data_IF_571697620802
#
_entry.id   IF_571697620802
#
_cell.length_a   1.000
_cell.length_b   1.000
_cell.length_c   1.000
_cell.angle_alpha   90.00
_cell.angle_beta   90.00
_cell.angle_gamma   90.00
#
_symmetry.space_group_name_H-M   'P 1'
#
loop_
_entity.id
_entity.type
_entity.pdbx_description
1 polymer ?
#
# COMPACT_ATOMS: atom_id res chain seq x y z
N UNK A 1 -22.66 58.09 36.14
CA UNK A 1 -21.31 57.76 35.55
C UNK A 1 -21.46 56.60 35.47
N UNK A 2 -21.69 55.47 34.53
CA UNK A 2 -20.58 55.85 33.27
C UNK A 2 -19.07 54.94 33.24
N UNK A 3 -19.28 53.65 33.12
CA UNK A 3 -18.10 53.20 32.61
C UNK A 3 -18.69 51.84 32.14
N UNK A 4 -18.23 51.19 30.80
CA UNK A 4 -18.32 50.18 29.87
C UNK A 4 -17.35 49.02 30.10
N UNK A 5 -17.18 48.37 29.47
CA UNK A 5 -16.24 47.46 28.44
C UNK A 5 -15.83 46.25 29.67
N UNK A 6 -15.01 44.79 29.57
CA UNK A 6 -14.53 44.85 27.91
C UNK A 6 -14.86 42.85 27.85
N UNK A 7 -15.48 42.39 27.03
CA UNK A 7 -14.98 40.74 26.44
C UNK A 7 -13.99 40.11 27.07
N UNK A 8 -14.32 38.79 27.89
CA UNK A 8 -13.60 37.68 27.91
C UNK A 8 -13.99 36.70 27.09
N UNK A 9 -13.60 36.56 25.84
CA UNK A 9 -13.57 35.34 24.53
C UNK A 9 -12.51 34.40 25.12
N UNK A 10 -12.40 33.75 25.65
CA UNK A 10 -12.43 32.55 26.14
C UNK A 10 -13.16 31.00 24.97
N UNK A 11 -13.52 31.81 23.95
CA UNK A 11 -13.59 30.26 22.87
C UNK A 11 -12.60 29.69 22.63
N UNK A 12 -11.84 28.65 23.34
CA UNK A 12 -10.74 27.59 22.97
C UNK A 12 -11.19 27.15 21.78
N UNK A 13 -10.64 27.48 20.96
CA UNK A 13 -11.05 27.36 19.39
C UNK A 13 -10.05 25.44 19.63
N UNK A 14 -11.28 25.28 19.54
CA UNK A 14 -11.02 23.14 19.07
C UNK A 14 -9.73 23.34 18.05
N UNK A 15 -8.59 22.68 18.91
CA UNK A 15 -7.65 22.28 17.76
C UNK A 15 -8.25 21.61 16.80
N UNK A 16 -8.28 22.08 15.53
CA UNK A 16 -8.18 21.28 13.91
C UNK A 16 -7.34 20.49 13.99
N UNK A 17 -7.49 19.24 15.10
CA UNK A 17 -6.68 18.24 14.47
C UNK A 17 -6.91 17.84 12.78
N UNK A 18 -5.93 18.47 12.22
CA UNK A 18 -5.86 18.00 10.61
C UNK A 18 -5.43 16.19 10.90
N UNK A 19 -6.78 15.91 11.41
CA UNK A 19 -6.08 13.75 11.27
C UNK A 19 -5.77 13.82 9.54
N UNK A 20 -4.49 13.81 9.83
CA UNK A 20 -4.06 12.93 8.52
C UNK A 20 -4.90 11.84 8.21
N UNK A 21 -6.45 12.41 7.40
CA UNK A 21 -6.75 11.00 6.89
C UNK A 21 -5.73 10.37 6.24
N UNK A 22 -5.34 9.84 6.14
CA UNK A 22 -4.41 8.71 5.75
C UNK A 22 -5.59 8.22 4.49
N UNK A 23 -4.96 8.60 3.05
CA UNK A 23 -5.98 8.25 1.78
C UNK A 23 -6.26 6.89 2.20
N UNK A 24 -7.42 6.90 2.34
CA UNK A 24 -8.21 5.60 2.04
C UNK A 24 -7.38 4.72 0.97
N UNK A 25 -7.18 3.46 0.93
CA UNK A 25 -6.61 3.21 -0.34
C UNK A 25 -7.30 2.36 -1.14
N UNK A 26 -7.03 2.67 -2.52
CA UNK A 26 -7.99 2.52 -3.44
C UNK A 26 -8.01 0.89 -3.79
N UNK A 27 -9.11 0.46 -3.34
CA UNK A 27 -9.43 -1.41 -3.81
C UNK A 27 -8.59 -1.82 -5.15
N UNK A 28 -8.81 -0.73 -6.13
CA UNK A 28 -8.30 -1.22 -7.28
C UNK A 28 -6.83 -1.47 -7.70
N UNK A 29 -6.24 -0.36 -6.50
CA UNK A 29 -4.52 -0.84 -6.75
C UNK A 29 -4.27 -1.58 -6.14
N UNK A 30 -4.70 -1.86 -4.40
CA UNK A 30 -4.75 -2.96 -3.78
C UNK A 30 -4.83 -4.31 -4.60
N UNK A 31 -5.59 -4.36 -5.47
CA UNK A 31 -6.22 -5.44 -6.22
C UNK A 31 -5.49 -5.89 -7.26
N UNK A 32 -5.46 -4.68 -7.76
CA UNK A 32 -3.60 -5.17 -9.54
C UNK A 32 -2.34 -5.04 -8.46
N UNK A 33 -2.37 -4.61 -7.60
CA UNK A 33 -0.44 -4.83 -6.63
C UNK A 33 -0.80 -6.69 -6.06
N UNK A 34 -1.97 -7.08 -5.28
CA UNK A 34 -2.11 -8.34 -5.26
C UNK A 34 -2.17 -9.45 -6.20
N UNK A 35 -2.81 -9.52 -7.14
CA UNK A 35 -2.74 -10.23 -8.23
C UNK A 35 -1.14 -10.45 -8.96
N UNK A 36 -0.75 -8.84 -9.10
CA UNK A 36 1.16 -9.34 -9.50
C UNK A 36 1.86 -10.06 -8.75
N UNK A 37 1.59 -9.64 -7.05
CA UNK A 37 2.45 -10.60 -6.15
C UNK A 37 1.99 -11.85 -6.19
N UNK A 38 0.41 -11.98 -6.22
CA UNK A 38 0.11 -13.36 -6.49
C UNK A 38 0.68 -14.65 -7.36
N UNK A 39 0.86 -13.73 -8.49
CA UNK A 39 1.50 -14.62 -9.72
C UNK A 39 3.21 -14.68 -9.95
N UNK A 40 3.95 -13.60 -8.80
CA UNK A 40 5.32 -13.57 -8.47
C UNK A 40 5.68 -14.85 -7.17
N UNK A 41 4.66 -15.48 -6.41
CA UNK A 41 4.34 -16.04 -5.67
C UNK A 41 4.40 -17.20 -6.15
N UNK A 42 3.58 -17.64 -7.34
CA UNK A 42 3.50 -18.67 -7.82
C UNK A 42 4.76 -19.12 -8.74
N UNK A 43 5.18 -18.60 -9.47
CA UNK A 43 5.94 -18.46 -10.53
C UNK A 43 7.78 -18.84 -9.65
N UNK A 44 7.79 -17.42 -8.51
CA UNK A 44 8.79 -17.54 -8.08
C UNK A 44 8.79 -17.66 -6.15
N UNK A 45 9.17 -18.58 -6.04
CA UNK A 45 8.72 -19.65 -4.76
C UNK A 45 9.92 -18.53 -3.86
N UNK A 46 11.36 -18.45 -4.40
CA UNK A 46 12.41 -18.07 -3.16
C UNK A 46 12.11 -16.41 -2.69
N UNK A 47 11.40 -15.87 -3.35
CA UNK A 47 10.85 -14.68 -3.42
C UNK A 47 9.76 -14.27 -2.72
N UNK A 48 8.83 -15.18 -2.05
CA UNK A 48 7.73 -15.11 -1.01
C UNK A 48 8.40 -14.04 -0.12
N UNK A 49 9.05 -14.34 0.92
CA UNK A 49 9.20 -13.63 1.89
C UNK A 49 9.59 -12.26 1.37
N UNK A 50 10.31 -11.69 0.53
CA UNK A 50 9.93 -10.28 0.35
C UNK A 50 8.56 -9.64 -0.68
N UNK A 51 7.91 -11.18 -1.67
CA UNK A 51 6.85 -10.19 -1.57
C UNK A 51 5.84 -10.02 -0.97
N UNK A 52 5.57 -10.81 0.58
CA UNK A 52 4.82 -10.43 1.23
C UNK A 52 5.66 -9.47 2.44
N UNK A 53 6.30 -9.29 2.74
CA UNK A 53 6.78 -7.88 3.35
C UNK A 53 6.93 -6.85 2.20
N UNK A 54 6.56 -6.64 0.58
CA UNK A 54 6.46 -5.58 0.15
C UNK A 54 4.67 -5.18 0.30
N UNK A 55 3.58 -6.15 0.34
CA UNK A 55 2.40 -6.18 1.01
C UNK A 55 2.26 -5.08 1.94
N UNK A 56 2.87 -6.44 2.89
CA UNK A 56 2.63 -5.64 4.30
C UNK A 56 3.06 -3.96 4.49
N UNK A 57 4.24 -3.71 3.35
CA UNK A 57 4.42 -2.52 3.72
C UNK A 57 2.99 -1.69 2.94
N UNK A 58 2.64 -2.28 2.29
CA UNK A 58 1.74 -1.37 1.27
C UNK A 58 0.55 -1.55 1.90
N UNK A 59 0.07 -2.39 2.94
CA UNK A 59 -0.91 -2.44 3.43
C UNK A 59 -1.09 -1.99 5.33
N UNK A 60 0.18 -2.22 5.75
CA UNK A 60 0.63 -2.12 7.00
C UNK A 60 0.19 -0.75 7.91
N UNK A 61 0.08 0.31 7.54
CA UNK A 61 -0.55 0.99 8.40
C UNK A 61 -1.91 1.77 8.20
N UNK A 62 -2.86 0.76 7.66
CA UNK A 62 -4.41 0.95 7.26
C UNK A 62 -4.86 0.30 9.04
N UNK A 63 -5.98 0.68 9.24
CA UNK A 63 -6.79 0.61 10.63
C UNK A 63 -7.31 -0.96 9.97
N UNK A 64 -7.61 -1.72 11.46
CA UNK A 64 -7.79 -2.96 11.64
C UNK A 64 -9.47 -3.02 11.09
N UNK A 65 -9.18 -4.27 9.88
CA UNK A 65 -10.05 -4.54 8.88
C UNK A 65 -10.05 -3.88 8.05
N UNK A 66 -9.59 -2.98 7.54
CA UNK A 66 -9.63 -1.74 6.08
C UNK A 66 -9.48 -2.85 5.00
N UNK A 67 -8.34 -3.37 5.21
CA UNK A 67 -7.60 -4.03 4.06
C UNK A 67 -8.73 -5.26 3.55
N UNK A 68 -9.04 -6.33 4.34
CA UNK A 68 -10.28 -7.03 4.29
C UNK A 68 -12.26 -6.56 3.80
N UNK A 69 -12.39 -5.28 4.10
CA UNK A 69 -13.04 -4.52 3.72
C UNK A 69 -12.96 -4.09 2.06
N UNK A 70 -11.78 -3.86 1.68
CA UNK A 70 -11.34 -3.38 0.38
C UNK A 70 -11.42 -4.74 -0.45
N UNK A 71 -10.91 -5.76 0.05
CA UNK A 71 -10.55 -6.88 -0.35
C UNK A 71 -12.13 -7.35 -0.95
N UNK A 72 -13.23 -7.46 -0.60
CA UNK A 72 -14.81 -7.65 -0.69
C UNK A 72 -15.25 -6.67 -1.55
N UNK A 73 -14.72 -5.71 -2.03
CA UNK A 73 -15.21 -4.91 -3.28
C UNK A 73 -15.00 -5.48 -4.86
N UNK A 74 -15.75 -5.33 -5.45
CA UNK A 74 -15.74 -5.71 -7.15
C UNK A 74 -14.72 -5.04 -7.72
N UNK A 75 -14.36 -3.81 -7.03
CA UNK A 75 -13.23 -2.63 -7.83
C UNK A 75 -12.15 -3.45 -7.48
N UNK A 76 -11.89 -4.63 -6.36
CA UNK A 76 -10.18 -5.26 -6.13
C UNK A 76 -10.41 -6.33 -6.96
N UNK A 77 -11.71 -6.95 -7.19
CA UNK A 77 -11.40 -8.52 -7.67
C UNK A 77 -11.23 -8.21 -9.06
N UNK A 78 -11.72 -7.66 -9.74
CA UNK A 78 -11.78 -6.87 -11.40
C UNK A 78 -10.54 -6.32 -11.30
N UNK A 79 -9.50 -5.49 -10.98
CA UNK A 79 -8.21 -5.46 -10.45
C UNK A 79 -7.16 -6.53 -10.55
N UNK A 80 -7.40 -7.32 -9.44
CA UNK A 80 -6.75 -8.44 -8.93
C UNK A 80 -6.70 -9.58 -9.99
N UNK A 81 -8.04 -9.92 -10.85
CA UNK A 81 -8.45 -10.39 -11.72
C UNK A 81 -6.98 -10.07 -13.23
N UNK A 82 -7.49 -8.85 -13.71
CA UNK A 82 -7.03 -8.24 -14.38
C UNK A 82 -5.27 -8.00 -14.20
N UNK A 83 -5.08 -7.96 -13.40
CA UNK A 83 -3.16 -7.96 -12.82
C UNK A 83 -2.88 -9.36 -13.40
N UNK A 84 -3.78 -10.34 -13.19
CA UNK A 84 -3.27 -11.95 -13.04
C UNK A 84 -3.53 -12.16 -14.52
N UNK A 85 -4.24 -11.91 -15.23
CA UNK A 85 -4.38 -12.20 -16.50
C UNK A 85 -3.34 -11.71 -17.21
N UNK A 86 -3.35 -10.08 -17.35
CA UNK A 86 -2.03 -9.31 -17.48
C UNK A 86 -0.70 -10.28 -17.69
N UNK A 87 -0.33 -10.87 -16.49
CA UNK A 87 1.18 -11.59 -16.41
C UNK A 87 0.62 -12.60 -16.99
N UNK A 88 -0.24 -13.12 -17.07
CA UNK A 88 -0.42 -14.68 -17.79
C UNK A 88 -0.32 -14.57 -19.65
N UNK A 89 -0.49 -13.24 -20.20
CA UNK A 89 -0.64 -12.96 -21.38
C UNK A 89 1.09 -12.48 -21.50
N UNK A 90 1.71 -12.21 -20.83
CA UNK A 90 3.29 -12.14 -21.15
C UNK A 90 4.18 -13.68 -20.91
N UNK A 91 5.37 -13.43 -21.54
CA UNK A 91 6.57 -14.61 -21.83
C UNK A 91 6.48 -15.12 -20.20
N UNK A 92 6.31 -16.26 -20.04
CA UNK A 92 6.72 -16.77 -18.45
C UNK A 92 8.41 -16.37 -18.08
N UNK A 93 9.13 -16.72 -18.86
CA UNK A 93 10.52 -16.06 -18.65
C UNK A 93 10.76 -14.42 -18.01
N UNK A 94 9.92 -13.56 -18.95
CA UNK A 94 10.30 -12.12 -18.86
C UNK A 94 8.87 -11.65 -17.04
N UNK A 95 8.50 -12.95 -17.17
CA UNK A 95 7.24 -12.34 -16.20
C UNK A 95 8.63 -13.14 -14.64
N UNK A 96 9.12 -13.96 -15.08
CA UNK A 96 9.61 -15.06 -13.79
C UNK A 96 11.23 -13.64 -13.78
N UNK A 97 12.08 -13.23 -14.64
CA UNK A 97 13.08 -12.51 -14.90
C UNK A 97 12.01 -10.95 -13.69
N UNK A 98 11.26 -10.58 -13.68
CA UNK A 98 10.67 -9.28 -13.16
C UNK A 98 10.18 -9.22 -11.77
N UNK A 99 9.64 -10.56 -11.80
CA UNK A 99 9.53 -11.09 -10.39
C UNK A 99 11.10 -11.30 -9.34
N UNK A 100 11.94 -12.13 -9.94
CA UNK A 100 12.93 -12.11 -9.21
C UNK A 100 13.65 -10.63 -9.07
N UNK A 101 13.99 -10.47 -10.22
CA UNK A 101 14.23 -8.42 -9.83
C UNK A 101 13.93 -7.80 -8.40
N UNK A 102 12.13 -7.87 -8.61
CA UNK A 102 11.46 -7.38 -7.54
C UNK A 102 12.11 -8.21 -6.37
N UNK A 103 12.20 -9.44 -6.38
CA UNK A 103 12.65 -9.82 -4.85
C UNK A 103 13.65 -9.70 -4.37
N UNK A 104 14.79 -9.86 -5.54
CA UNK A 104 16.26 -8.68 -5.24
C UNK A 104 16.70 -7.52 -4.86
N UNK A 105 15.46 -6.43 -5.46
CA UNK A 105 15.48 -5.35 -5.16
C UNK A 105 15.07 -5.04 -3.01
N UNK A 106 14.04 -5.98 -2.75
CA UNK A 106 13.78 -5.56 -1.28
C UNK A 106 14.65 -6.61 -0.24
N UNK A 107 15.57 -7.33 -0.98
CA UNK A 107 16.70 -7.91 -0.42
C UNK A 107 17.88 -7.03 0.79
N UNK A 108 18.06 -7.30 1.80
CA UNK A 108 18.75 -6.61 2.60
C UNK A 108 20.40 -6.11 2.02
N UNK A 109 20.42 -7.13 0.88
CA UNK A 109 21.82 -6.76 0.36
C UNK A 109 21.87 -5.72 -0.94
N UNK A 110 20.59 -5.13 -1.71
CA UNK A 110 20.44 -4.19 -2.25
C UNK A 110 20.32 -3.38 -1.37
N UNK A 111 19.76 -2.91 -0.22
CA UNK A 111 19.91 -1.73 0.38
C UNK A 111 21.12 -1.83 0.67
N UNK A 112 22.40 -2.39 1.16
CA UNK A 112 23.70 -1.60 1.58
C UNK A 112 24.36 -1.29 0.42
N UNK A 113 24.31 -1.39 -1.01
CA UNK A 113 25.39 -1.52 -2.22
C UNK A 113 24.68 0.29 -1.99
N UNK A 114 23.78 0.67 -1.83
CA UNK A 114 23.03 1.62 -1.88
C UNK A 114 23.44 3.14 -0.72
N UNK A 115 23.97 2.16 0.30
CA UNK A 115 24.33 3.23 1.33
C UNK A 115 25.90 3.40 1.54
N UNK A 116 26.49 2.94 0.46
CA UNK A 116 28.07 2.89 -0.18
C UNK A 116 28.61 4.03 -0.52
N UNK A 117 27.60 5.01 -1.19
CA UNK A 117 28.01 6.04 -2.52
C UNK A 117 28.47 7.07 -1.36
#
# INVERSE_FOLDING_TARGET
MKTRIIFGIGLAVALSSSTWAEQPLDPAQVGSFDGMLNVCREINPAGISAYNKLRETLIGQQPDGAVEALTQTPEYRRAYEAARQKSADEPHDKVLKECTQLAASLSPRARQGNRRK
#
